data_IF_533230321998
#
_entry.id   IF_533230321998
#
_cell.length_a   1.000
_cell.length_b   1.000
_cell.length_c   1.000
_cell.angle_alpha   90.00
_cell.angle_beta   90.00
_cell.angle_gamma   90.00
#
_symmetry.space_group_name_H-M   'P 1'
#
loop_
_entity.id
_entity.type
_entity.pdbx_description
1 polymer ?
#
# COMPACT_ATOMS: atom_id res chain seq x y z
N UNK A 1 13.92 -1.86 -45.24
CA UNK A 1 13.35 -0.62 -44.18
C UNK A 1 11.92 -0.19 -44.66
N UNK A 2 11.04 -0.87 -44.64
CA UNK A 2 9.65 -0.67 -45.35
C UNK A 2 8.54 -1.24 -44.41
N UNK A 3 8.74 -2.17 -43.40
CA UNK A 3 8.15 -3.25 -42.65
C UNK A 3 8.41 -2.78 -41.10
N UNK A 4 8.70 -1.31 -40.73
CA UNK A 4 8.41 -0.98 -39.16
C UNK A 4 7.73 -0.01 -39.20
N UNK A 5 7.23 0.73 -40.05
CA UNK A 5 6.33 1.67 -39.74
C UNK A 5 4.66 1.64 -39.65
N UNK A 6 4.40 0.46 -40.64
CA UNK A 6 2.79 -0.07 -40.37
C UNK A 6 2.55 -0.26 -39.43
N UNK A 7 3.44 -1.71 -38.81
CA UNK A 7 3.21 -1.55 -37.19
C UNK A 7 3.27 -0.24 -36.08
N UNK A 8 3.48 0.43 -36.48
CA UNK A 8 3.70 1.49 -35.25
C UNK A 8 2.61 2.20 -35.25
N UNK A 9 1.82 2.37 -36.60
CA UNK A 9 0.60 3.22 -36.49
C UNK A 9 -0.91 1.96 -35.83
N UNK A 10 -0.24 0.90 -35.70
CA UNK A 10 -1.45 -0.19 -35.56
C UNK A 10 -1.10 0.03 -33.89
N UNK A 11 0.36 -0.15 -33.35
CA UNK A 11 0.65 -0.38 -31.81
C UNK A 11 0.15 1.82 -31.36
N UNK A 12 0.43 2.58 -31.82
CA UNK A 12 -0.51 3.72 -31.15
C UNK A 12 -1.74 4.27 -31.07
N UNK A 13 -2.25 3.25 -32.35
CA UNK A 13 -4.12 3.72 -32.52
C UNK A 13 -4.86 2.82 -31.38
N UNK A 14 -4.08 1.35 -31.39
CA UNK A 14 -4.64 0.63 -30.29
C UNK A 14 -4.56 1.24 -28.73
N UNK A 15 -3.21 1.38 -28.29
CA UNK A 15 -3.30 2.05 -27.19
C UNK A 15 -3.91 3.52 -26.70
N UNK A 16 -3.75 3.99 -27.91
CA UNK A 16 -4.86 5.20 -27.91
C UNK A 16 -6.53 4.79 -27.46
N UNK A 17 -6.66 4.07 -28.04
CA UNK A 17 -8.05 3.66 -27.95
C UNK A 17 -8.41 3.15 -26.02
N UNK A 18 -7.50 1.93 -26.38
CA UNK A 18 -6.84 1.23 -24.76
C UNK A 18 -7.51 2.70 -23.73
N UNK A 19 -6.40 3.35 -24.10
CA UNK A 19 -6.31 4.65 -22.64
C UNK A 19 -7.42 5.03 -22.85
N UNK A 20 -8.00 5.64 -23.72
CA UNK A 20 -9.38 6.11 -23.71
C UNK A 20 -10.47 5.44 -23.27
N UNK A 21 -10.44 4.48 -23.52
CA UNK A 21 -11.61 3.14 -23.04
C UNK A 21 -11.21 3.29 -21.22
N UNK A 22 -10.40 3.27 -20.77
CA UNK A 22 -9.60 3.31 -19.44
C UNK A 22 -9.86 4.97 -18.50
N UNK A 23 -9.86 5.77 -19.47
CA UNK A 23 -9.86 7.32 -18.88
C UNK A 23 -11.24 7.48 -19.16
N UNK A 24 -12.21 7.16 -19.98
CA UNK A 24 -13.92 7.17 -20.01
C UNK A 24 -14.55 6.90 -18.62
N UNK A 25 -14.33 6.03 -17.67
CA UNK A 25 -15.18 5.76 -16.51
C UNK A 25 -14.37 6.98 -15.33
N UNK A 26 -12.89 7.02 -14.97
CA UNK A 26 -12.46 7.75 -14.77
C UNK A 26 -13.26 9.46 -15.01
N UNK A 27 -12.87 10.20 -15.88
CA UNK A 27 -13.40 11.09 -16.60
C UNK A 27 -15.31 11.09 -16.38
N UNK A 28 -16.29 10.32 -16.06
CA UNK A 28 -17.23 10.00 -15.83
C UNK A 28 -17.44 10.07 -14.23
N UNK A 29 -16.71 9.62 -13.57
CA UNK A 29 -16.61 9.83 -12.13
C UNK A 29 -16.27 10.90 -11.62
N UNK A 30 -15.22 12.22 -12.52
CA UNK A 30 -15.16 13.21 -12.36
C UNK A 30 -16.04 14.34 -12.07
N UNK A 31 -16.85 14.06 -13.25
CA UNK A 31 -17.74 14.91 -14.03
C UNK A 31 -19.31 15.14 -13.02
N UNK A 32 -19.18 13.13 -12.77
CA UNK A 32 -20.45 13.88 -11.91
C UNK A 32 -19.93 13.94 -10.70
N UNK A 33 -18.81 14.08 -9.88
CA UNK A 33 -19.00 14.33 -9.15
C UNK A 33 -18.96 16.07 -8.42
N UNK A 34 -19.09 16.94 -9.68
CA UNK A 34 -19.14 17.85 -9.41
C UNK A 34 -20.79 18.90 -9.93
N UNK A 35 -21.73 17.60 -10.48
CA UNK A 35 -23.46 17.95 -10.59
C UNK A 35 -24.23 17.94 -9.36
N UNK A 36 -24.64 18.76 -9.40
CA UNK A 36 -25.80 18.82 -7.67
C UNK A 36 -27.02 17.91 -7.99
N UNK A 37 -26.91 17.02 -9.05
CA UNK A 37 -28.37 16.20 -9.52
C UNK A 37 -28.18 14.48 -9.21
N UNK A 38 -28.38 14.09 -8.16
CA UNK A 38 -28.41 12.61 -8.49
C UNK A 38 -28.85 11.27 -9.21
N UNK A 39 -30.09 11.94 -9.86
CA UNK A 39 -30.94 11.52 -10.94
C UNK A 39 -30.07 11.30 -11.98
N UNK A 40 -29.28 12.45 -12.27
CA UNK A 40 -28.43 12.74 -13.59
C UNK A 40 -27.46 11.68 -13.94
N UNK A 41 -27.07 10.62 -12.78
CA UNK A 41 -26.20 9.54 -13.26
C UNK A 41 -26.69 8.60 -14.23
N UNK A 42 -27.65 8.80 -14.67
CA UNK A 42 -27.99 7.82 -15.00
C UNK A 42 -28.44 8.31 -17.25
N UNK A 43 -28.33 9.93 -17.29
CA UNK A 43 -29.11 10.35 -18.17
C UNK A 43 -27.99 11.33 -18.79
N UNK A 44 -26.83 10.68 -19.68
CA UNK A 44 -25.99 10.97 -20.14
C UNK A 44 -26.57 12.72 -21.04
N UNK A 45 -27.73 12.76 -21.77
CA UNK A 45 -27.88 14.40 -22.05
C UNK A 45 -28.30 15.52 -21.17
N UNK A 46 -28.03 15.23 -19.92
CA UNK A 46 -27.88 16.36 -19.04
C UNK A 46 -26.91 17.33 -18.90
N UNK A 47 -26.04 17.41 -19.83
CA UNK A 47 -24.47 18.48 -20.07
C UNK A 47 -24.95 20.08 -19.40
N UNK A 48 -26.49 20.73 -19.09
CA UNK A 48 -26.57 21.66 -18.98
C UNK A 48 -26.52 21.90 -17.22
N UNK A 49 -26.11 20.90 -16.45
CA UNK A 49 -26.62 21.32 -15.08
C UNK A 49 -25.27 22.14 -14.40
N UNK A 50 -25.26 22.86 -13.56
CA UNK A 50 -24.51 23.99 -13.14
C UNK A 50 -23.48 23.02 -12.42
N UNK A 51 -22.30 23.34 -12.46
CA UNK A 51 -21.22 22.94 -11.81
C UNK A 51 -21.26 23.04 -10.31
N UNK A 52 -21.00 22.35 -9.09
CA UNK A 52 -21.27 22.80 -7.82
C UNK A 52 -20.00 22.19 -6.92
N UNK A 53 -19.56 23.20 -6.10
CA UNK A 53 -18.65 22.28 -4.89
C UNK A 53 -19.38 21.48 -3.65
N UNK A 54 -20.72 21.53 -3.68
CA UNK A 54 -21.43 21.56 -2.77
C UNK A 54 -21.73 19.63 -2.59
N UNK A 55 -21.38 19.16 -2.80
CA UNK A 55 -21.40 17.29 -3.01
C UNK A 55 -19.97 17.17 -2.12
N UNK A 56 -19.64 17.90 -2.35
CA UNK A 56 -17.64 17.88 -1.43
C UNK A 56 -18.21 18.43 -0.14
N UNK A 57 -18.86 19.48 0.14
CA UNK A 57 -19.16 19.99 1.15
C UNK A 57 -19.74 19.37 1.98
N UNK A 58 -21.37 18.75 1.33
CA UNK A 58 -22.16 18.06 1.80
C UNK A 58 -21.52 16.70 2.42
N UNK A 59 -21.01 15.83 1.84
CA UNK A 59 -19.92 14.78 2.11
C UNK A 59 -18.68 15.30 3.91
N UNK A 60 -18.58 16.14 3.28
CA UNK A 60 -17.30 16.66 4.39
C UNK A 60 -18.35 16.63 5.94
N UNK A 61 -19.73 17.40 6.02
CA UNK A 61 -20.46 17.93 7.19
C UNK A 61 -21.25 16.49 7.14
N UNK A 62 -21.38 15.30 6.10
CA UNK A 62 -22.22 14.38 6.50
C UNK A 62 -21.95 13.51 7.79
N UNK A 63 -22.75 13.76 8.50
CA UNK A 63 -23.43 12.38 9.28
C UNK A 63 -23.54 11.46 9.18
N UNK A 64 -23.35 10.26 8.84
CA UNK A 64 -23.66 8.98 8.26
C UNK A 64 -24.69 8.91 8.91
N UNK A 65 -26.26 8.57 8.80
CA UNK A 65 -27.00 7.98 9.92
C UNK A 65 -27.05 7.11 10.85
N UNK A 66 -26.53 5.66 9.77
CA UNK A 66 -26.19 5.02 10.98
C UNK A 66 -24.92 4.33 11.38
N UNK A 67 -23.35 5.42 11.39
CA UNK A 67 -22.71 5.30 11.97
C UNK A 67 -22.75 6.61 13.21
N UNK A 68 -21.78 6.31 13.86
CA UNK A 68 -21.51 7.43 14.66
C UNK A 68 -20.35 8.19 14.91
N UNK A 69 -20.02 7.70 13.31
CA UNK A 69 -18.69 9.08 12.97
C UNK A 69 -19.30 9.85 11.82
N UNK A 70 -18.45 10.85 11.31
CA UNK A 70 -18.39 11.75 10.38
C UNK A 70 -17.52 11.10 8.76
N UNK A 71 -17.71 11.60 8.06
CA UNK A 71 -16.89 11.06 6.55
C UNK A 71 -15.32 12.08 7.03
N UNK A 72 -15.53 12.80 7.67
CA UNK A 72 -14.26 13.69 7.77
C UNK A 72 -13.26 12.65 9.17
N UNK A 73 -14.40 12.33 10.38
CA UNK A 73 -13.63 11.37 11.14
C UNK A 73 -12.81 10.15 10.70
N UNK A 74 -13.86 9.06 9.51
CA UNK A 74 -13.64 8.26 8.63
C UNK A 74 -12.54 8.63 7.65
N UNK A 75 -12.53 10.04 7.40
CA UNK A 75 -10.90 9.95 6.31
C UNK A 75 -9.65 10.41 7.02
N UNK A 76 -9.99 11.08 8.51
CA UNK A 76 -8.54 11.41 9.22
C UNK A 76 -8.17 10.08 10.02
N UNK A 77 -9.04 8.65 10.04
CA UNK A 77 -9.11 7.24 10.95
C UNK A 77 -8.12 6.77 9.80
N UNK A 78 -8.77 6.62 8.60
CA UNK A 78 -7.51 5.96 7.03
C UNK A 78 -6.44 6.60 6.84
N UNK A 79 -6.72 7.96 6.92
CA UNK A 79 -4.62 8.25 6.78
C UNK A 79 -4.42 7.41 8.26
N UNK A 80 -4.45 7.53 9.77
CA UNK A 80 -3.77 7.45 10.49
C UNK A 80 -3.12 6.32 10.60
N UNK A 81 -4.29 5.18 10.33
CA UNK A 81 -4.05 3.97 10.33
C UNK A 81 -2.61 3.59 9.06
N UNK A 82 -3.20 4.21 7.64
CA UNK A 82 -2.21 3.37 6.53
C UNK A 82 -0.68 4.48 6.91
N UNK A 83 -0.91 5.33 7.12
CA UNK A 83 0.65 6.18 7.59
C UNK A 83 1.55 5.31 8.93
N UNK A 84 0.45 4.91 9.69
CA UNK A 84 1.42 4.25 11.07
C UNK A 84 1.23 3.03 10.17
N UNK A 85 0.62 1.66 9.28
CA UNK A 85 0.99 0.94 9.18
C UNK A 85 2.11 0.61 7.86
N UNK A 86 2.88 2.01 7.35
CA UNK A 86 3.23 2.31 5.98
C UNK A 86 4.67 2.29 6.85
N UNK A 87 4.99 3.13 7.88
CA UNK A 87 6.17 3.73 8.68
C UNK A 87 6.75 2.16 9.38
N UNK A 88 6.01 1.64 10.24
CA UNK A 88 5.90 0.18 11.03
C UNK A 88 6.17 -0.68 10.22
N UNK A 89 5.70 -1.08 8.72
CA UNK A 89 6.05 -2.09 7.52
C UNK A 89 7.22 -1.87 7.16
N UNK A 90 7.37 -0.54 6.68
CA UNK A 90 8.94 -0.12 5.89
C UNK A 90 9.81 -0.39 6.66
N UNK A 91 10.06 0.54 8.17
CA UNK A 91 11.06 -0.15 9.38
C UNK A 91 11.28 -1.72 9.41
N UNK A 92 10.51 -2.71 9.78
CA UNK A 92 10.66 -3.49 10.28
C UNK A 92 11.18 -4.78 8.79
N UNK A 93 10.19 -4.61 7.99
CA UNK A 93 10.92 -5.16 6.38
C UNK A 93 12.06 -5.15 5.88
N UNK A 94 12.31 -3.43 5.62
CA UNK A 94 14.04 -3.29 5.35
C UNK A 94 15.13 -4.00 6.62
N UNK A 95 14.78 -3.49 8.15
CA UNK A 95 15.91 -3.67 8.57
C UNK A 95 15.81 -5.98 8.37
N UNK A 96 14.56 -6.22 8.84
CA UNK A 96 14.55 -7.87 8.18
C UNK A 96 15.08 -8.51 6.82
N UNK A 97 14.81 -7.59 5.72
CA UNK A 97 15.21 -7.68 4.73
C UNK A 97 16.72 -8.01 4.42
N UNK A 98 17.56 -6.67 5.04
CA UNK A 98 18.59 -6.23 5.43
C UNK A 98 19.35 -7.73 6.01
N UNK A 99 19.18 -7.81 7.31
CA UNK A 99 19.68 -9.10 8.16
C UNK A 99 19.68 -10.22 7.09
N UNK A 100 18.34 -10.59 6.79
CA UNK A 100 18.18 -11.69 5.75
C UNK A 100 19.41 -11.97 4.73
N UNK A 101 19.51 -10.32 3.78
CA UNK A 101 19.91 -10.58 2.60
C UNK A 101 21.64 -10.28 2.52
N UNK A 102 22.37 -10.04 3.84
CA UNK A 102 23.56 -9.68 4.25
C UNK A 102 24.32 -9.72 5.18
N UNK A 103 23.39 -9.94 6.13
CA UNK A 103 24.24 -10.33 7.34
C UNK A 103 24.19 -12.32 7.72
N UNK A 104 25.09 -12.82 7.21
CA UNK A 104 25.10 -14.10 6.37
C UNK A 104 25.15 -14.93 8.47
N UNK A 105 23.93 -15.06 9.05
CA UNK A 105 23.94 -16.13 10.25
C UNK A 105 23.27 -17.36 10.10
N UNK A 106 23.35 -18.14 11.22
CA UNK A 106 22.80 -19.58 10.89
C UNK A 106 21.46 -19.33 10.79
N UNK A 107 21.15 -19.93 9.84
CA UNK A 107 19.14 -20.59 9.73
C UNK A 107 18.54 -19.35 9.39
N UNK A 108 19.59 -18.51 8.45
CA UNK A 108 18.85 -17.05 7.98
C UNK A 108 17.48 -17.57 6.84
N UNK A 109 18.48 -18.49 5.83
CA UNK A 109 17.12 -19.09 4.59
C UNK A 109 15.76 -19.69 5.86
N UNK A 110 16.34 -20.51 6.72
CA UNK A 110 14.90 -21.43 7.42
C UNK A 110 14.06 -20.03 7.99
N UNK A 111 14.36 -18.81 8.90
CA UNK A 111 13.84 -18.29 9.35
C UNK A 111 13.65 -17.14 7.98
N UNK A 112 13.85 -17.46 7.00
CA UNK A 112 12.85 -16.87 5.60
C UNK A 112 11.65 -17.30 5.14
N UNK A 113 12.21 -18.49 5.46
CA UNK A 113 10.98 -19.49 4.74
C UNK A 113 9.78 -19.49 5.42
N UNK A 114 10.24 -19.09 6.80
CA UNK A 114 9.04 -19.39 7.82
C UNK A 114 8.45 -17.64 7.94
N UNK A 115 8.87 -17.10 7.67
CA UNK A 115 8.48 -15.67 7.43
C UNK A 115 7.80 -15.41 6.28
N UNK A 116 7.30 -16.47 4.87
CA UNK A 116 7.18 -16.09 3.65
C UNK A 116 6.08 -17.05 3.68
N UNK A 117 6.02 -18.16 4.21
CA UNK A 117 4.74 -19.32 4.71
C UNK A 117 3.49 -18.84 5.22
N UNK A 118 3.17 -17.80 5.67
CA UNK A 118 1.78 -17.21 5.73
C UNK A 118 1.11 -16.59 5.01
N UNK A 119 2.09 -16.26 3.78
CA UNK A 119 1.51 -15.96 2.26
C UNK A 119 0.39 -16.68 2.03
N UNK A 120 0.71 -17.94 2.05
CA UNK A 120 -0.17 -19.57 1.95
C UNK A 120 -1.31 -19.34 2.66
N UNK A 121 -1.49 -18.72 3.57
CA UNK A 121 -3.05 -18.97 4.59
C UNK A 121 -3.76 -18.03 3.73
N UNK A 122 -5.20 -18.06 3.81
CA UNK A 122 -6.35 -17.01 3.18
C UNK A 122 -5.91 -15.90 4.69
N UNK A 123 -6.16 -14.93 4.45
CA UNK A 123 -5.79 -13.85 5.40
C UNK A 123 -7.41 -13.55 6.35
N UNK A 124 -8.37 -14.22 5.46
CA UNK A 124 -9.98 -13.94 5.91
C UNK A 124 -10.17 -15.15 7.18
N UNK A 125 -9.23 -16.44 7.14
CA UNK A 125 -9.48 -17.10 8.28
C UNK A 125 -8.84 -17.22 9.37
N UNK A 126 -7.55 -15.69 9.66
CA UNK A 126 -6.74 -15.20 10.37
C UNK A 126 -8.09 -14.43 11.37
N UNK A 127 -8.68 -14.22 11.02
CA UNK A 127 -9.81 -12.78 11.61
C UNK A 127 -10.29 -13.52 13.22
N UNK A 128 -10.79 -14.39 13.29
CA UNK A 128 -11.31 -14.91 14.69
C UNK A 128 -10.04 -14.99 15.89
N UNK A 129 -9.06 -15.90 15.30
CA UNK A 129 -7.59 -15.84 16.24
C UNK A 129 -6.66 -14.40 16.32
N UNK A 130 -7.01 -13.01 15.22
CA UNK A 130 -6.46 -12.05 15.58
C UNK A 130 -7.18 -11.21 16.29
N UNK A 131 -8.82 -11.39 16.53
CA UNK A 131 -10.12 -10.48 17.18
C UNK A 131 -9.59 -11.11 18.44
N UNK A 132 -9.25 -12.26 18.93
CA UNK A 132 -9.36 -12.96 20.37
C UNK A 132 -7.71 -12.44 20.79
N UNK A 133 -6.61 -12.79 19.83
CA UNK A 133 -5.68 -11.75 20.64
C UNK A 133 -5.11 -10.22 21.16
N UNK A 134 -5.71 -9.33 19.84
CA UNK A 134 -5.99 -8.26 20.32
C UNK A 134 -6.86 -7.54 21.24
N UNK A 135 -8.39 -8.85 21.51
CA UNK A 135 -8.40 -8.24 23.05
C UNK A 135 -8.09 -8.98 24.35
N UNK A 136 -7.05 -10.17 24.13
CA UNK A 136 -6.13 -10.72 24.98
C UNK A 136 -4.89 -9.77 25.41
N UNK A 137 -4.27 -8.76 23.94
CA UNK A 137 -3.72 -8.00 24.60
C UNK A 137 -4.30 -6.45 24.86
N UNK A 138 -5.76 -6.31 25.29
CA UNK A 138 -6.74 -5.34 25.08
C UNK A 138 -6.15 -3.85 24.23
N UNK A 139 -6.07 -4.71 22.96
CA UNK A 139 -5.55 -3.84 21.69
C UNK A 139 -7.03 -3.54 20.88
N UNK A 140 -7.79 -4.48 20.84
CA UNK A 140 -8.90 -4.46 20.63
C UNK A 140 -9.13 -3.02 20.49
N UNK A 141 -10.43 -2.28 19.50
CA UNK A 141 -11.08 -1.32 19.23
C UNK A 141 -9.65 -0.05 19.55
N UNK A 142 -8.61 -0.27 18.61
CA UNK A 142 -7.83 0.79 18.55
C UNK A 142 -7.11 0.66 16.98
N UNK A 143 -6.51 1.97 16.91
CA UNK A 143 -5.92 2.21 15.97
C UNK A 143 -4.20 1.72 15.45
N UNK A 144 -4.08 1.43 17.29
CA UNK A 144 -2.95 0.41 17.17
C UNK A 144 -3.17 -0.69 17.25
N UNK A 145 -3.70 -1.35 17.29
CA UNK A 145 -4.46 -2.46 16.69
C UNK A 145 -4.50 -3.48 15.21
N UNK A 146 -5.16 -2.04 14.40
CA UNK A 146 -5.25 -2.40 13.74
C UNK A 146 -3.84 -1.80 12.44
N UNK A 147 -2.97 -1.02 13.05
CA UNK A 147 -1.80 -1.06 12.21
C UNK A 147 -1.26 -2.24 12.34
N UNK A 148 -0.90 -3.13 13.55
CA UNK A 148 -0.27 -3.84 14.23
C UNK A 148 -0.87 -4.77 12.96
N UNK A 149 -2.21 -5.39 12.82
CA UNK A 149 -2.43 -6.52 12.03
C UNK A 149 -1.85 -6.45 10.28
N UNK A 150 -2.33 -5.19 9.95
CA UNK A 150 -1.82 -4.74 8.34
C UNK A 150 -0.26 -4.99 8.05
N UNK A 151 0.10 -4.44 9.65
CA UNK A 151 1.55 -4.61 9.43
C UNK A 151 2.36 -5.95 9.26
N UNK A 152 1.67 -6.58 10.29
CA UNK A 152 1.71 -8.05 10.37
C UNK A 152 1.12 -9.16 8.72
N UNK A 153 0.34 -8.62 8.34
CA UNK A 153 -0.02 -9.59 6.87
C UNK A 153 0.56 -8.92 5.70
N UNK A 154 1.57 -7.66 6.12
CA UNK A 154 2.34 -7.13 5.05
C UNK A 154 3.88 -8.05 5.19
N UNK A 155 3.95 -7.87 6.18
CA UNK A 155 5.68 -8.34 6.93
C UNK A 155 6.15 -9.61 5.68
N UNK A 156 5.15 -10.65 5.45
CA UNK A 156 5.75 -11.74 4.32
C UNK A 156 6.26 -11.35 2.93
N UNK A 157 5.28 -10.32 2.46
CA UNK A 157 5.63 -9.87 0.87
C UNK A 157 6.76 -8.78 1.22
N UNK A 158 6.95 -7.82 2.24
CA UNK A 158 7.65 -6.93 2.42
C UNK A 158 9.18 -7.28 2.84
N UNK A 159 9.50 -8.27 3.55
CA UNK A 159 10.79 -8.67 4.26
C UNK A 159 11.06 -9.76 2.48
N UNK A 160 10.18 -10.36 1.61
CA UNK A 160 10.70 -10.66 0.57
C UNK A 160 10.79 -9.95 -0.34
N UNK A 161 10.64 -8.64 -0.97
CA UNK A 161 10.57 -7.72 -1.66
C UNK A 161 12.33 -6.83 -1.17
N UNK A 162 12.13 -6.83 0.23
CA UNK A 162 13.12 -5.63 0.34
C UNK A 162 14.57 -6.81 0.56
N UNK A 163 14.44 -7.86 1.10
CA UNK A 163 15.43 -9.22 1.10
C UNK A 163 16.56 -8.62 -0.56
N UNK A 164 15.21 -8.90 -1.68
CA UNK A 164 15.91 -9.20 -2.84
C UNK A 164 15.98 -7.99 -3.77
N UNK A 165 15.84 -6.84 -2.85
CA UNK A 165 16.02 -5.33 -3.13
C UNK A 165 17.80 -5.19 -2.24
N UNK A 166 18.10 -5.62 -1.29
CA UNK A 166 19.39 -5.68 -1.03
C UNK A 166 20.25 -6.97 -1.41
N UNK A 167 19.64 -8.04 -2.27
CA UNK A 167 20.72 -8.45 -2.65
C UNK A 167 20.99 -8.47 -4.18
N UNK A 168 20.13 -7.37 -4.70
CA UNK A 168 20.30 -6.85 -6.19
C UNK A 168 21.40 -5.84 -5.85
N UNK A 169 21.94 -5.71 -4.79
CA UNK A 169 23.32 -4.35 -4.74
C UNK A 169 24.62 -5.44 -4.73
N UNK A 170 25.23 -4.86 -5.38
CA UNK A 170 26.82 -5.28 -5.44
C UNK A 170 27.47 -5.48 -4.20
N UNK A 171 27.82 -6.76 -3.53
CA UNK A 171 28.37 -7.21 -2.00
C UNK A 171 29.89 -5.86 -2.44
N UNK A 172 30.35 -5.83 -2.88
CA UNK A 172 31.92 -5.15 -3.44
C UNK A 172 31.41 -3.59 -2.52
N UNK A 173 30.37 -2.79 -2.35
CA UNK A 173 30.18 -1.57 -2.06
C UNK A 173 30.15 -1.71 -0.53
N UNK A 174 29.63 -2.75 0.07
CA UNK A 174 29.66 -3.03 1.53
C UNK A 174 31.18 -3.19 1.65
N UNK A 175 31.72 -4.35 1.88
CA UNK A 175 32.95 -4.53 1.59
C UNK A 175 34.49 -3.62 1.82
N UNK A 176 34.05 -2.61 0.38
CA UNK A 176 34.45 -1.09 0.57
C UNK A 176 34.13 -0.15 1.99
N UNK A 177 33.34 -0.06 2.22
CA UNK A 177 32.62 0.92 2.94
C UNK A 177 33.16 -0.13 4.40
N UNK A 178 33.46 -1.32 4.47
CA UNK A 178 33.83 -1.96 5.69
C UNK A 178 35.63 -1.63 6.33
N UNK A 179 36.10 -1.37 4.83
CA UNK A 179 37.87 -1.48 5.07
C UNK A 179 38.11 0.13 5.15
N UNK A 180 37.37 0.55 4.95
CA UNK A 180 37.43 2.24 5.28
C UNK A 180 36.76 2.45 6.67
N UNK A 181 36.94 1.57 7.64
CA UNK A 181 36.56 1.19 8.86
C UNK A 181 34.72 1.64 9.52
N UNK A 182 33.91 1.91 8.51
CA UNK A 182 32.95 2.07 8.34
C UNK A 182 31.99 0.95 9.16
N UNK A 183 31.22 1.34 10.36
CA UNK A 183 30.18 0.61 11.33
C UNK A 183 28.56 0.31 10.11
N UNK A 184 28.20 -1.18 10.52
CA UNK A 184 27.61 -2.09 9.96
C UNK A 184 26.02 -0.96 9.81
N UNK A 185 25.77 -0.03 10.60
CA UNK A 185 24.64 0.98 11.01
C UNK A 185 24.90 1.65 9.75
N UNK A 186 25.96 2.47 9.66
CA UNK A 186 26.75 3.52 9.00
C UNK A 186 26.38 2.57 7.53
N UNK A 187 26.74 1.71 7.08
CA UNK A 187 27.04 1.43 6.13
C UNK A 187 25.18 1.05 5.76
N UNK A 188 24.40 0.44 6.56
CA UNK A 188 23.22 0.62 5.93
C UNK A 188 22.52 1.71 5.73
N UNK A 189 23.21 2.81 6.60
CA UNK A 189 21.78 4.11 6.68
C UNK A 189 22.30 4.78 5.42
N UNK A 190 23.87 5.03 5.12
CA UNK A 190 24.73 5.74 3.79
C UNK A 190 25.35 4.81 2.63
N UNK A 191 24.83 3.66 2.55
CA UNK A 191 24.98 2.69 1.55
C UNK A 191 23.76 1.85 0.88
N UNK A 192 23.68 1.10 1.71
CA UNK A 192 22.95 0.06 1.37
C UNK A 192 21.15 0.71 1.10
N UNK A 193 20.86 1.63 2.09
CA UNK A 193 19.38 2.11 1.96
C UNK A 193 19.15 3.06 0.92
N UNK A 194 20.40 4.04 0.40
CA UNK A 194 19.93 4.61 -1.05
C UNK A 194 19.68 3.72 -1.86
N UNK A 195 20.40 3.18 -1.97
CA UNK A 195 20.65 2.26 -3.40
C UNK A 195 19.19 0.82 -3.35
N UNK A 196 18.91 1.03 -2.41
CA UNK A 196 17.69 -0.27 -2.00
C UNK A 196 16.49 0.78 -1.98
N UNK A 197 16.42 1.62 -2.34
CA UNK A 197 15.39 3.11 -2.44
C UNK A 197 13.79 1.99 -3.16
N UNK A 198 14.36 1.90 -4.31
CA UNK A 198 12.80 1.63 -5.37
C UNK A 198 12.44 0.41 -4.56
N UNK A 199 12.89 -0.58 -3.99
CA UNK A 199 12.63 -1.47 -3.01
C UNK A 199 11.91 -1.18 -2.00
N UNK A 200 12.31 -0.13 -1.14
CA UNK A 200 11.56 0.57 -0.36
C UNK A 200 10.43 1.30 -0.76
N UNK A 201 10.47 1.84 -1.40
CA UNK A 201 9.25 2.49 -2.58
C UNK A 201 7.88 1.61 -2.58
N UNK A 202 8.63 0.05 -3.17
CA UNK A 202 7.95 -0.63 -3.54
C UNK A 202 6.90 -1.31 -1.92
N UNK A 203 7.45 -1.17 -1.01
CA UNK A 203 7.00 -1.48 0.05
C UNK A 203 5.92 -0.49 0.78
N UNK A 204 6.50 0.95 -0.03
CA UNK A 204 5.24 1.81 0.93
C UNK A 204 4.00 1.86 0.49
N UNK A 205 4.37 1.89 -1.25
CA UNK A 205 3.27 1.46 -2.51
C UNK A 205 2.13 0.12 -1.44
N UNK A 206 2.93 -1.06 -1.53
CA UNK A 206 1.99 -2.38 -1.03
C UNK A 206 1.04 -2.35 -0.11
N UNK A 207 2.02 -1.26 1.07
CA UNK A 207 1.62 -1.32 2.50
C UNK A 207 0.49 -0.11 2.20
N UNK A 208 0.54 1.28 1.94
CA UNK A 208 -0.52 1.82 1.57
C UNK A 208 -1.67 1.26 1.20
N UNK A 209 -1.26 0.77 -0.70
CA UNK A 209 -2.67 0.57 -1.33
C UNK A 209 -3.26 -1.00 -0.01
N UNK A 210 -2.56 -1.72 0.46
CA UNK A 210 -3.33 -2.60 1.38
C UNK A 210 -4.15 -2.43 2.59
N UNK A 211 -2.99 -1.29 3.37
CA UNK A 211 -4.21 -0.84 4.61
C UNK A 211 -5.47 0.46 4.42
N UNK A 212 -4.89 1.24 3.16
CA UNK A 212 -6.05 2.13 2.57
C UNK A 212 -7.68 1.39 1.96
N UNK A 213 -7.49 0.23 0.95
CA UNK A 213 -8.20 -0.19 0.82
C UNK A 213 -8.68 -1.26 1.36
N UNK A 214 -8.38 -1.49 2.79
CA UNK A 214 -8.85 -2.30 4.03
C UNK A 214 -10.13 -2.06 4.63
N UNK A 215 -11.56 -2.79 4.26
CA UNK A 215 -12.80 -2.18 5.14
C UNK A 215 -12.91 -3.60 5.76
N UNK A 216 -13.01 -4.94 5.52
CA UNK A 216 -13.09 -6.44 6.46
C UNK A 216 -12.45 -6.06 7.67
N UNK A 217 -11.29 -5.66 8.01
CA UNK A 217 -10.79 -5.92 9.36
C UNK A 217 -10.81 -3.98 10.57
N UNK A 218 -11.08 -3.24 9.55
CA UNK A 218 -11.68 -2.33 9.98
C UNK A 218 -12.93 -2.35 10.93
N UNK A 219 -13.82 -2.66 10.01
CA UNK A 219 -15.71 -3.07 10.32
C UNK A 219 -15.02 -4.11 11.30
N UNK A 220 -14.45 -5.09 11.75
CA UNK A 220 -14.48 -6.01 12.55
C UNK A 220 -13.81 -5.78 14.06
N UNK A 221 -12.98 -5.10 14.00
CA UNK A 221 -11.79 -4.47 15.19
C UNK A 221 -11.37 -3.47 15.62
N UNK A 222 -12.47 -2.07 14.89
CA UNK A 222 -13.03 -1.05 14.88
C UNK A 222 -14.73 -1.08 15.28
N UNK A 223 -14.96 -0.32 16.34
CA UNK A 223 -16.46 -0.24 16.68
C UNK A 223 -17.16 1.36 16.57
#
# INVERSE_FOLDING_TARGET
MKIFTRDWYWYYTTNTILAILIAFPIYMIIITSFKNNPELSLNLNSMHNEWTFDNYKNIWELKIRSSRTSFNQSFWNSIIVTCGTVILSVIITTLSGYALAILKFPFSELIFILLILPILIPVISLIIPLYKLLRDLNLHDSYIGLILIHTTCMLPVGVFLMRNAFISIPQSLREIAMLEGSSEYKILTKVMLPLALPGILTVIIFSMYTAWNDYLFSLIFIN
#
